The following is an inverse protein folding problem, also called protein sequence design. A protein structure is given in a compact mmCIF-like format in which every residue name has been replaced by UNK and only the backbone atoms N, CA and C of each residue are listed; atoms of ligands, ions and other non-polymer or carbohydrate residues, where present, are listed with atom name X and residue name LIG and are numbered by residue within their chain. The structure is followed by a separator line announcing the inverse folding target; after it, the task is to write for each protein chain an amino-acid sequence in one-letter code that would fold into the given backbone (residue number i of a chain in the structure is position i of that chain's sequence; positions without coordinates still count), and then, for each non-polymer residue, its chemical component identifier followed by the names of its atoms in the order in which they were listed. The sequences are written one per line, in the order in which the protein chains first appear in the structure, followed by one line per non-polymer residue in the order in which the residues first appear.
data_IF_121492719749
#
_entry.id   IF_121492719749
#
_cell.length_a   1.000
_cell.length_b   1.000
_cell.length_c   1.000
_cell.angle_alpha   90.00
_cell.angle_beta   90.00
_cell.angle_gamma   90.00
#
_symmetry.space_group_name_H-M   'P 1'
#
loop_
_entity.id
_entity.type
_entity.pdbx_description
1 polymer ?
#
# COMPACT_ATOMS: atom_id res chain seq x y z
N UNK A 1 4.24 -32.67 31.62
CA UNK A 1 3.71 -31.40 31.48
C UNK A 1 4.44 -30.34 30.87
N UNK A 2 4.51 -29.92 29.74
CA UNK A 2 5.97 -29.27 28.90
C UNK A 2 5.05 -27.87 29.37
N UNK A 3 6.03 -26.99 30.26
CA UNK A 3 5.97 -25.84 30.38
C UNK A 3 6.67 -24.96 29.04
N UNK A 4 5.59 -24.24 28.81
CA UNK A 4 5.95 -23.55 27.29
C UNK A 4 7.32 -22.44 27.35
N UNK A 5 8.03 -22.92 26.51
CA UNK A 5 9.44 -22.04 26.37
C UNK A 5 8.81 -20.52 26.66
N UNK A 6 9.24 -19.77 27.45
CA UNK A 6 9.63 -18.48 27.53
C UNK A 6 9.32 -17.60 26.09
N UNK A 7 8.41 -17.24 25.72
CA UNK A 7 8.05 -16.44 24.55
C UNK A 7 8.98 -15.08 25.03
N UNK A 8 10.23 -14.92 23.74
CA UNK A 8 11.25 -13.97 24.02
C UNK A 8 10.32 -12.16 24.20
N UNK A 9 11.22 -12.05 25.47
CA UNK A 9 10.25 -10.47 25.87
C UNK A 9 9.69 -9.91 25.25
N UNK A 10 8.37 -9.29 25.41
CA UNK A 10 7.38 -8.79 24.41
C UNK A 10 8.64 -7.86 23.89
N UNK A 11 8.60 -7.62 22.13
CA UNK A 11 9.25 -6.63 21.26
C UNK A 11 8.77 -5.23 21.83
N UNK A 12 9.47 -3.97 22.34
CA UNK A 12 8.76 -2.64 22.79
C UNK A 12 7.74 -2.16 22.09
N UNK A 13 7.42 -1.08 22.35
CA UNK A 13 6.05 -0.66 21.64
C UNK A 13 6.63 -0.34 20.00
N UNK A 14 5.96 -0.60 19.45
CA UNK A 14 6.12 -0.36 17.59
C UNK A 14 5.86 0.36 17.32
N UNK A 15 7.34 1.48 17.12
CA UNK A 15 7.46 2.75 17.20
C UNK A 15 7.43 3.00 15.38
N UNK A 16 6.63 4.68 15.29
CA UNK A 16 6.54 5.04 13.69
C UNK A 16 7.63 6.75 13.56
N UNK A 17 8.71 6.83 13.73
CA UNK A 17 9.42 7.97 12.72
C UNK A 17 8.61 8.88 11.65
N UNK A 18 8.00 9.99 12.81
CA UNK A 18 7.32 10.53 11.85
C UNK A 18 7.67 11.92 11.28
N UNK A 19 7.74 11.96 9.90
CA UNK A 19 8.04 13.20 9.50
C UNK A 19 7.12 14.20 8.68
N UNK A 20 7.51 14.87 9.09
CA UNK A 20 6.17 16.53 8.36
C UNK A 20 6.99 17.32 7.76
N UNK A 21 6.66 17.30 6.41
CA UNK A 21 6.97 18.27 5.84
C UNK A 21 6.22 19.64 5.00
N UNK A 22 6.67 20.46 5.58
CA UNK A 22 5.80 22.16 5.26
C UNK A 22 6.70 22.83 5.09
N UNK A 23 7.32 23.23 5.80
CA UNK A 23 8.36 24.45 5.47
C UNK A 23 9.68 24.21 5.97
N UNK A 24 9.55 23.77 7.34
CA UNK A 24 10.65 22.91 7.94
C UNK A 24 10.47 21.64 8.02
N UNK A 25 11.41 20.88 8.00
CA UNK A 25 10.93 19.20 8.96
C UNK A 25 11.06 19.25 9.73
N UNK A 26 10.00 18.13 10.35
CA UNK A 26 10.27 17.90 12.25
C UNK A 26 9.90 16.44 12.24
N UNK A 27 10.63 16.13 13.08
CA UNK A 27 10.35 14.70 13.16
C UNK A 27 10.08 14.50 14.45
N UNK A 28 9.30 12.83 14.68
CA UNK A 28 8.52 12.71 15.68
C UNK A 28 8.39 11.76 16.24
N UNK A 29 8.06 10.80 17.28
CA UNK A 29 8.11 9.33 17.07
C UNK A 29 6.72 8.82 17.87
N UNK A 30 6.03 8.34 16.95
CA UNK A 30 5.00 7.61 17.37
C UNK A 30 4.90 6.12 18.06
N UNK A 31 3.90 5.71 19.02
CA UNK A 31 3.72 4.72 18.95
C UNK A 31 2.21 3.60 18.18
N UNK A 32 2.13 3.10 18.30
CA UNK A 32 0.99 2.17 16.87
C UNK A 32 0.01 2.96 17.20
N UNK A 33 -0.89 3.19 18.18
CA UNK A 33 -2.26 3.63 18.88
C UNK A 33 -2.09 5.16 18.02
N UNK A 34 -1.02 5.72 18.25
CA UNK A 34 -1.11 7.45 18.16
C UNK A 34 -0.93 7.52 16.53
N UNK A 35 0.06 6.77 15.81
CA UNK A 35 0.13 6.19 14.42
C UNK A 35 -1.33 5.90 13.59
N UNK A 36 -1.68 5.29 14.42
CA UNK A 36 -3.54 4.68 13.70
C UNK A 36 -4.79 5.96 13.84
N UNK A 37 -4.18 6.83 15.17
CA UNK A 37 -5.17 7.75 15.34
C UNK A 37 -5.14 9.03 14.12
N UNK A 38 -3.78 9.39 13.93
CA UNK A 38 -3.31 10.52 12.94
C UNK A 38 -3.99 9.63 11.44
N UNK A 39 -3.50 8.35 11.22
CA UNK A 39 -4.38 7.73 9.89
C UNK A 39 -6.05 8.30 10.27
N UNK A 40 -6.55 7.40 10.94
CA UNK A 40 -7.98 8.00 10.53
C UNK A 40 -8.86 9.24 11.29
N UNK A 41 -7.63 10.26 11.23
CA UNK A 41 -7.76 11.52 11.47
C UNK A 41 -7.98 12.34 9.96
N UNK A 42 -6.47 11.82 9.28
CA UNK A 42 -6.02 11.82 8.03
C UNK A 42 -7.83 11.84 6.86
N UNK A 43 -7.66 10.20 6.69
CA UNK A 43 -9.23 9.82 6.44
C UNK A 43 -10.50 10.35 6.44
N UNK A 44 -11.11 10.77 7.80
CA UNK A 44 -12.36 11.34 8.21
C UNK A 44 -11.87 12.80 7.47
N UNK A 45 -10.78 13.72 7.18
CA UNK A 45 -10.48 14.79 6.39
C UNK A 45 -10.55 14.50 5.02
N UNK A 46 -10.66 13.42 4.21
CA UNK A 46 -10.34 13.32 2.92
C UNK A 46 -9.06 13.02 2.57
N UNK A 47 -7.42 13.57 3.34
CA UNK A 47 -6.96 13.34 2.88
C UNK A 47 -6.14 12.30 2.07
N UNK A 48 -5.45 12.62 1.02
CA UNK A 48 -4.89 11.54 0.46
C UNK A 48 -3.60 10.87 1.35
N UNK A 49 -4.02 9.37 1.44
CA UNK A 49 -3.10 8.23 2.15
C UNK A 49 -2.60 7.15 1.70
N UNK A 50 -1.28 6.80 1.28
CA UNK A 50 -0.92 5.46 0.43
C UNK A 50 -0.05 4.94 1.54
N UNK A 51 0.04 3.77 1.93
CA UNK A 51 0.44 2.70 2.19
C UNK A 51 1.65 2.05 1.76
N UNK A 52 2.92 2.28 2.70
CA UNK A 52 4.29 1.78 1.69
C UNK A 52 4.76 0.22 2.40
N UNK A 53 5.25 -0.60 1.37
CA UNK A 53 5.48 -2.02 1.63
C UNK A 53 6.79 -2.16 3.01
N UNK A 54 6.82 -1.06 3.52
CA UNK A 54 8.02 -1.22 4.96
C UNK A 54 7.20 -1.32 5.79
N UNK A 55 5.70 -1.22 5.54
CA UNK A 55 4.44 -0.97 6.87
C UNK A 55 4.58 0.28 7.19
N UNK A 56 5.44 1.41 6.50
CA UNK A 56 5.27 2.97 6.78
C UNK A 56 3.90 3.37 5.91
N UNK A 57 3.55 4.85 5.83
CA UNK A 57 1.95 5.65 4.81
C UNK A 57 2.52 6.84 5.08
N UNK A 58 2.39 7.64 3.69
CA UNK A 58 2.26 9.22 3.26
C UNK A 58 0.63 9.26 3.48
N UNK A 59 0.86 10.76 4.34
CA UNK A 59 -0.82 11.65 4.34
C UNK A 59 -0.16 12.77 3.05
N UNK A 60 -0.98 12.97 2.38
CA UNK A 60 -1.01 14.47 1.80
C UNK A 60 -1.95 15.53 1.57
N UNK A 61 -1.93 16.24 1.63
CA UNK A 61 -2.83 17.44 1.89
C UNK A 61 -2.41 18.32 1.33
N UNK A 62 -3.51 19.48 0.22
CA UNK A 62 -3.38 20.92 0.46
C UNK A 62 -3.68 21.88 1.33
N UNK A 63 -2.53 22.76 2.12
CA UNK A 63 -3.00 23.57 2.99
C UNK A 63 -3.84 25.30 2.23
N UNK A 64 -4.77 25.12 2.94
CA UNK A 64 -5.24 26.49 2.41
C UNK A 64 -4.69 27.81 4.17
N UNK A 65 -4.28 28.53 3.23
CA UNK A 65 -4.00 29.92 4.21
C UNK A 65 -5.19 31.08 3.22
N UNK A 66 -5.46 31.88 4.65
CA UNK A 66 -6.62 33.00 3.46
C UNK A 66 -5.21 33.89 3.17
N UNK A 67 -5.23 34.25 1.86
CA UNK A 67 -4.39 35.41 1.22
C UNK A 67 -2.89 34.77 0.58
N UNK A 68 -2.88 33.55 0.68
CA UNK A 68 -1.63 33.10 0.48
C UNK A 68 -1.80 31.28 -0.51
N UNK A 69 -1.02 31.32 -1.40
CA UNK A 69 -1.43 30.25 -2.34
C UNK A 69 -1.44 29.02 -1.56
N UNK A 70 -2.02 27.99 -2.33
CA UNK A 70 -2.40 26.31 -1.85
C UNK A 70 -1.04 25.80 -2.07
N UNK A 71 -0.55 25.69 -0.73
CA UNK A 71 0.52 24.88 -0.43
C UNK A 71 0.52 23.01 -0.13
N UNK A 72 0.86 22.09 -0.81
CA UNK A 72 1.30 21.06 -0.64
C UNK A 72 1.80 20.68 0.58
N UNK A 73 0.51 19.93 1.50
CA UNK A 73 1.75 19.17 2.58
C UNK A 73 1.84 17.96 2.47
N UNK A 74 2.90 17.31 2.91
CA UNK A 74 2.71 15.57 3.43
C UNK A 74 3.41 15.51 4.73
N UNK A 75 3.12 14.22 5.10
CA UNK A 75 3.92 13.61 6.32
C UNK A 75 4.29 12.28 5.90
N UNK A 76 5.00 11.41 6.59
CA UNK A 76 5.40 10.26 6.18
C UNK A 76 6.13 9.60 7.42
N UNK A 77 5.19 8.48 7.88
CA UNK A 77 5.49 7.67 9.19
C UNK A 77 6.29 6.42 8.42
N UNK A 78 7.58 5.98 8.90
CA UNK A 78 8.10 4.80 8.78
C UNK A 78 8.21 3.79 10.35
N UNK A 79 8.02 2.72 10.50
CA UNK A 79 8.35 2.51 11.38
C UNK A 79 9.47 2.07 11.52
N UNK A 80 10.01 2.14 13.24
CA UNK A 80 11.52 1.75 12.78
C UNK A 80 12.36 0.50 12.50
N UNK A 81 11.02 -0.57 12.96
CA UNK A 81 11.62 -1.78 12.50
C UNK A 81 10.49 -1.94 11.04
N UNK A 82 11.36 -2.19 10.08
CA UNK A 82 10.74 -2.25 8.77
C UNK A 82 9.49 -3.54 8.65
N UNK A 83 9.04 -3.72 8.03
CA UNK A 83 7.81 -4.97 8.33
C UNK A 83 7.93 -5.23 6.29
N UNK A 84 9.00 -5.54 6.12
CA UNK A 84 9.99 -6.65 4.54
C UNK A 84 9.12 -7.92 4.54
N UNK A 85 8.15 -8.03 4.01
CA UNK A 85 7.14 -9.64 3.93
C UNK A 85 8.24 -10.22 2.52
N UNK A 86 8.15 -11.74 3.12
CA UNK A 86 8.49 -12.30 2.50
C UNK A 86 7.42 -12.97 2.00
N UNK A 87 7.68 -13.89 0.93
CA UNK A 87 6.60 -14.63 0.41
C UNK A 87 5.43 -15.48 1.50
N UNK A 88 6.66 -16.37 2.28
CA UNK A 88 6.33 -16.89 2.99
C UNK A 88 5.44 -16.48 4.26
N UNK A 89 5.93 -15.00 4.58
CA UNK A 89 5.08 -14.26 6.10
C UNK A 89 4.32 -13.61 5.32
N UNK A 90 4.17 -13.35 3.89
CA UNK A 90 2.94 -12.49 3.67
C UNK A 90 1.64 -13.90 4.03
N UNK A 91 2.27 -15.26 3.14
CA UNK A 91 0.88 -16.34 3.64
C UNK A 91 0.96 -16.77 5.02
N UNK A 92 1.85 -16.61 5.96
CA UNK A 92 1.29 -16.60 7.23
C UNK A 92 0.15 -15.49 7.59
N UNK A 93 0.21 -14.15 7.48
CA UNK A 93 -0.26 -13.33 7.36
C UNK A 93 -1.56 -13.16 6.59
N UNK A 94 -1.56 -14.08 5.54
CA UNK A 94 -2.70 -13.82 4.81
C UNK A 94 -3.69 -14.74 5.26
N UNK A 95 -3.37 -16.22 6.17
CA UNK A 95 -3.92 -16.61 6.75
C UNK A 95 -4.91 -16.62 8.39
N UNK A 96 -3.65 -15.81 8.75
CA UNK A 96 -4.11 -15.56 9.83
C UNK A 96 -5.49 -14.50 9.60
N UNK A 97 -5.26 -13.09 8.50
CA UNK A 97 -6.07 -12.16 8.51
C UNK A 97 -7.13 -12.74 7.80
N UNK A 98 -7.34 -13.75 7.10
CA UNK A 98 -8.57 -15.11 6.36
C UNK A 98 -9.24 -15.90 7.90
N UNK A 99 -8.58 -16.47 8.47
CA UNK A 99 -9.24 -16.49 9.96
C UNK A 99 -9.51 -15.51 10.96
N UNK A 100 -9.01 -14.29 10.14
CA UNK A 100 -9.67 -13.23 11.10
C UNK A 100 -10.86 -12.50 11.62
N UNK A 101 -11.24 -12.67 10.19
CA UNK A 101 -12.67 -12.24 9.70
C UNK A 101 -14.07 -12.65 10.45
N UNK A 102 -13.87 -13.66 10.80
CA UNK A 102 -14.46 -14.54 11.49
C UNK A 102 -14.44 -13.79 12.89
N UNK A 103 -13.69 -13.55 13.52
CA UNK A 103 -13.34 -13.05 15.28
C UNK A 103 -13.01 -11.37 15.51
N UNK A 104 -12.97 -10.29 14.64
CA UNK A 104 -12.82 -9.20 14.86
C UNK A 104 -13.25 -8.49 16.18
N UNK A 105 -12.42 -8.12 16.82
CA UNK A 105 -12.96 -6.83 18.01
C UNK A 105 -13.86 -6.16 17.48
N UNK A 106 -14.64 -5.10 18.52
CA UNK A 106 -15.27 -3.89 17.85
C UNK A 106 -14.22 -2.70 17.63
N UNK A 107 -12.81 -3.02 18.33
CA UNK A 107 -11.83 -1.94 18.22
C UNK A 107 -11.23 -2.10 16.68
N UNK A 108 -11.43 -3.27 15.74
CA UNK A 108 -10.63 -3.30 14.52
C UNK A 108 -9.80 -3.89 14.66
N UNK A 109 -9.26 -4.09 15.64
CA UNK A 109 -8.13 -5.14 16.15
C UNK A 109 -8.71 -6.65 15.73
N UNK A 110 -7.69 -7.46 15.03
CA UNK A 110 -7.13 -8.53 14.88
C UNK A 110 -6.48 -9.23 16.32
N UNK A 111 -7.77 -10.34 16.53
CA UNK A 111 -6.84 -11.12 17.84
C UNK A 111 -7.34 -12.35 17.70
N UNK A 112 -6.05 -13.05 17.91
CA UNK A 112 -5.83 -14.90 17.83
C UNK A 112 -5.55 -15.36 19.15
N UNK A 113 -6.07 -16.49 19.35
CA UNK A 113 -4.58 -17.55 19.84
C UNK A 113 -4.10 -18.52 19.49
N UNK A 114 -2.76 -18.21 20.17
CA UNK A 114 -1.62 -18.70 19.70
C UNK A 114 -1.48 -20.74 19.83
N UNK A 115 -2.74 -20.89 20.00
CA UNK A 115 -3.00 -22.15 19.54
C UNK A 115 -3.12 -22.81 18.03
N UNK A 116 -4.16 -21.11 17.12
CA UNK A 116 -4.49 -21.94 16.09
C UNK A 116 -3.24 -21.28 14.65
N UNK A 117 -2.44 -20.93 15.36
CA UNK A 117 -1.02 -20.54 14.57
C UNK A 117 0.22 -21.53 14.83
N UNK A 118 0.71 -22.17 13.31
CA UNK A 118 1.71 -22.72 13.57
C UNK A 118 2.85 -21.69 14.57
N UNK A 119 3.26 -22.72 15.77
CA UNK A 119 4.08 -21.72 16.66
C UNK A 119 5.32 -21.45 15.63
N UNK A 120 5.78 -22.04 15.00
CA UNK A 120 6.89 -21.58 13.73
C UNK A 120 7.06 -20.57 13.30
N UNK A 121 5.37 -20.08 12.56
CA UNK A 121 5.05 -18.95 11.91
C UNK A 121 5.16 -17.71 12.92
N UNK A 122 4.27 -18.20 14.36
CA UNK A 122 4.11 -17.12 15.54
C UNK A 122 5.61 -16.47 15.58
N UNK A 123 6.47 -17.29 15.73
CA UNK A 123 7.88 -17.04 16.36
C UNK A 123 8.45 -16.12 15.00
N UNK A 124 8.31 -16.62 13.98
CA UNK A 124 9.16 -15.54 13.28
C UNK A 124 8.06 -14.16 12.82
N UNK A 125 6.88 -14.14 13.04
CA UNK A 125 6.44 -13.24 12.88
C UNK A 125 6.57 -12.27 13.92
N UNK A 126 6.48 -12.62 15.24
CA UNK A 126 6.65 -12.00 16.48
C UNK A 126 8.52 -11.44 16.29
N UNK A 127 9.28 -12.06 15.69
CA UNK A 127 10.87 -11.52 15.66
C UNK A 127 11.10 -11.11 14.70
N UNK A 128 9.96 -10.00 14.14
CA UNK A 128 10.21 -9.46 12.91
C UNK A 128 9.34 -8.14 13.97
N UNK A 129 7.96 -8.20 14.67
CA UNK A 129 7.45 -7.28 14.91
C UNK A 129 6.25 -7.36 14.56
N UNK A 130 5.92 -8.17 13.55
CA UNK A 130 4.57 -8.11 12.90
C UNK A 130 3.23 -8.71 13.91
N UNK A 131 3.64 -9.49 14.71
CA UNK A 131 2.40 -9.68 15.48
C UNK A 131 3.11 -8.90 16.96
N UNK A 132 2.42 -8.65 17.92
CA UNK A 132 2.62 -7.89 19.25
C UNK A 132 1.24 -9.26 20.36
N UNK A 133 1.64 -9.38 21.34
CA UNK A 133 1.13 -9.65 22.76
C UNK A 133 0.59 -8.82 23.13
N UNK A 134 -0.67 -8.84 23.79
CA UNK A 134 -1.21 -7.69 24.77
C UNK A 134 -0.28 -7.95 26.22
N UNK A 135 0.25 -7.31 26.96
CA UNK A 135 0.93 -7.14 28.42
C UNK A 135 -0.56 -8.34 29.39
N UNK A 136 -1.91 -7.68 28.83
CA UNK A 136 -2.90 -8.61 29.71
C UNK A 136 -2.90 -9.89 29.61
N UNK A 137 -3.10 -10.60 28.16
CA UNK A 137 -3.24 -11.59 27.83
C UNK A 137 -2.35 -12.41 26.62
N UNK A 138 -1.22 -12.68 26.70
CA UNK A 138 -0.20 -13.14 26.48
C UNK A 138 -0.57 -14.23 25.35
N UNK A 139 -1.60 -15.17 25.40
CA UNK A 139 -2.07 -16.30 24.82
C UNK A 139 -2.45 -15.63 23.09
N UNK A 140 -2.79 -14.29 23.45
CA UNK A 140 -2.93 -13.51 22.32
C UNK A 140 -2.31 -12.78 21.77
N UNK A 141 -2.31 -13.05 19.93
CA UNK A 141 -1.53 -12.32 19.39
C UNK A 141 -2.83 -10.86 18.79
N UNK A 142 -2.16 -9.78 18.27
CA UNK A 142 -2.57 -8.82 17.42
C UNK A 142 -1.51 -8.59 16.30
N UNK A 143 -2.33 -8.52 15.12
CA UNK A 143 -1.78 -8.19 13.96
C UNK A 143 -0.65 -6.52 14.21
N UNK A 144 0.37 -6.48 13.55
CA UNK A 144 0.62 -5.13 13.81
C UNK A 144 0.21 -3.72 12.90
N UNK A 145 0.15 -2.55 12.77
CA UNK A 145 0.02 -1.58 11.74
C UNK A 145 0.58 -1.72 10.89
N UNK A 146 2.06 -1.69 11.32
CA UNK A 146 2.84 -1.81 10.08
C UNK A 146 2.80 -2.80 9.28
N UNK A 147 2.64 -4.24 9.54
CA UNK A 147 2.30 -5.60 9.20
C UNK A 147 0.99 -5.29 8.47
N UNK A 148 -0.16 -4.75 8.97
CA UNK A 148 -1.47 -4.37 8.04
C UNK A 148 -0.97 -3.69 6.87
N UNK A 149 0.05 -2.58 7.07
CA UNK A 149 -0.09 -1.36 6.03
C UNK A 149 0.79 -2.23 4.99
N UNK A 150 1.64 -3.07 5.15
CA UNK A 150 2.88 -3.63 4.44
C UNK A 150 2.20 -4.41 3.44
N UNK A 151 0.87 -5.71 4.00
CA UNK A 151 0.18 -6.70 3.41
C UNK A 151 -1.17 -5.66 2.41
N UNK A 152 -1.52 -4.31 2.79
CA UNK A 152 -2.17 -3.90 2.00
C UNK A 152 -1.19 -3.22 0.89
N UNK A 153 -0.07 -2.69 1.19
CA UNK A 153 0.45 -1.92 -0.21
C UNK A 153 1.14 -3.45 -0.69
N UNK A 154 1.40 -4.30 -0.53
CA UNK A 154 1.59 -5.69 -1.33
C UNK A 154 0.35 -6.31 -2.56
N UNK A 155 -0.94 -6.21 -1.40
CA UNK A 155 -1.86 -7.00 -2.19
C UNK A 155 -2.42 -6.01 -3.13
N UNK A 156 -2.61 -4.68 -2.88
CA UNK A 156 -2.60 -3.35 -3.86
C UNK A 156 -1.58 -2.94 -4.71
N UNK A 157 -0.44 -3.67 -5.30
CA UNK A 157 0.87 -3.37 -6.06
C UNK A 157 0.02 -2.90 -7.49
N UNK A 158 0.33 -1.86 -7.79
CA UNK A 158 -0.12 -1.19 -8.87
C UNK A 158 0.76 -0.90 -10.08
N UNK A 159 0.22 -1.41 -11.33
CA UNK A 159 1.45 -1.18 -12.21
C UNK A 159 0.94 -0.52 -13.41
N UNK A 160 2.08 -0.05 -14.59
CA UNK A 160 1.45 0.93 -15.57
C UNK A 160 2.19 0.39 -17.01
N UNK A 161 1.52 0.73 -17.77
CA UNK A 161 2.39 0.23 -18.96
C UNK A 161 2.71 1.68 -19.79
N UNK A 162 4.02 1.15 -20.20
CA UNK A 162 4.86 2.32 -21.25
C UNK A 162 3.81 2.75 -22.22
N UNK A 163 3.13 3.64 -22.79
CA UNK A 163 2.84 3.95 -24.44
C UNK A 163 4.06 3.27 -25.45
N UNK A 164 3.42 2.85 -26.36
CA UNK A 164 4.39 1.98 -27.20
C UNK A 164 4.71 3.31 -28.03
N UNK A 165 4.50 4.60 -28.05
CA UNK A 165 5.16 5.71 -28.90
C UNK A 165 4.73 5.83 -30.04
N UNK A 166 5.91 6.09 -31.32
CA UNK A 166 5.77 5.98 -32.33
C UNK A 166 5.92 4.32 -33.01
N UNK A 167 5.55 3.62 -33.61
CA UNK A 167 5.47 2.45 -33.94
C UNK A 167 4.34 2.09 -35.69
N UNK A 168 4.27 1.13 -36.70
CA UNK A 168 4.35 1.22 -37.52
C UNK A 168 2.81 0.54 -37.35
N UNK A 169 1.23 0.82 -37.97
CA UNK A 169 0.85 -0.14 -37.78
C UNK A 169 0.48 -1.47 -38.49
N UNK A 170 1.53 -1.17 -39.59
CA UNK A 170 1.77 -3.02 -40.24
C UNK A 170 2.66 -4.00 -39.75
N UNK A 171 3.00 -3.55 -38.43
CA UNK A 171 3.59 -4.67 -37.39
C UNK A 171 2.26 -5.30 -36.64
N UNK A 172 1.36 -4.57 -36.71
CA UNK A 172 0.13 -5.10 -35.69
C UNK A 172 -1.11 -5.94 -36.83
N UNK A 173 -0.75 -6.03 -37.74
CA UNK A 173 -1.36 -6.46 -39.09
C UNK A 173 -1.51 -8.05 -38.78
N UNK A 174 -2.80 -9.03 -38.58
CA UNK A 174 -3.12 -10.38 -38.45
C UNK A 174 -3.10 -10.54 -40.35
N UNK A 175 -2.77 -11.77 -40.76
CA UNK A 175 -2.69 -12.46 -41.83
C UNK A 175 -3.72 -12.08 -42.57
N UNK A 176 -3.85 -11.53 -43.86
CA UNK A 176 -5.49 -11.29 -44.10
C UNK A 176 -5.76 -9.95 -44.08
N UNK A 177 -5.53 -8.97 -43.12
CA UNK A 177 -5.45 -7.81 -42.65
C UNK A 177 -5.29 -6.80 -43.49
N UNK A 178 -5.43 -5.33 -43.67
CA UNK A 178 -5.25 -4.46 -44.72
C UNK A 178 -4.39 -3.10 -43.61
N UNK A 179 -3.70 -2.62 -43.93
CA UNK A 179 -2.52 -1.35 -43.53
C UNK A 179 -3.11 -0.53 -44.19
N UNK A 180 -4.36 -0.04 -42.92
CA UNK A 180 -4.69 1.50 -42.80
C UNK A 180 -3.28 2.51 -43.37
N UNK A 181 -3.43 3.11 -44.32
CA UNK A 181 -2.30 3.61 -44.57
C UNK A 181 -1.89 5.09 -43.49
N UNK A 182 -1.79 5.36 -42.35
CA UNK A 182 -1.51 6.05 -41.23
C UNK A 182 -0.43 7.05 -41.90
N UNK A 183 -0.56 8.16 -43.00
CA UNK A 183 0.12 9.13 -42.90
C UNK A 183 1.41 8.61 -44.00
N UNK A 184 1.02 8.69 -45.11
CA UNK A 184 1.98 8.26 -46.01
C UNK A 184 2.96 9.23 -46.49
N UNK A 185 3.14 10.77 -46.02
CA UNK A 185 3.48 11.77 -46.22
C UNK A 185 3.90 12.83 -45.35
N UNK A 186 4.43 12.77 -44.17
CA UNK A 186 5.15 13.09 -43.02
C UNK A 186 6.55 13.15 -43.24
N UNK A 187 7.31 13.97 -43.38
CA UNK A 187 8.74 14.47 -43.52
C UNK A 187 9.92 14.25 -42.14
N UNK A 188 10.69 13.51 -42.71
CA UNK A 188 11.59 13.15 -41.61
C UNK A 188 11.29 11.59 -41.02
N UNK A 189 12.17 10.57 -40.69
CA UNK A 189 11.81 9.11 -40.46
C UNK A 189 10.68 8.67 -39.97
N UNK A 190 9.58 9.55 -39.66
CA UNK A 190 7.89 9.09 -39.24
C UNK A 190 7.15 9.07 -40.31
N UNK A 191 7.02 9.06 -41.47
CA UNK A 191 6.34 8.63 -42.29
C UNK A 191 5.93 7.28 -42.31
N UNK A 192 4.46 7.01 -42.23
CA UNK A 192 3.80 5.86 -42.29
C UNK A 192 3.76 5.56 -40.54
N UNK A 193 4.11 6.15 -39.76
CA UNK A 193 3.91 5.47 -38.68
C UNK A 193 2.78 6.35 -37.80
N UNK A 194 2.09 5.44 -36.79
CA UNK A 194 1.35 5.79 -35.83
C UNK A 194 1.83 6.63 -34.38
N UNK A 195 1.36 7.34 -33.62
CA UNK A 195 1.98 7.58 -32.48
C UNK A 195 0.77 7.23 -31.13
N UNK A 196 1.32 6.39 -30.60
CA UNK A 196 0.16 5.78 -29.72
C UNK A 196 1.14 6.38 -28.25
N UNK A 197 -0.04 7.13 -27.42
CA UNK A 197 0.18 8.17 -25.90
C UNK A 197 -0.14 7.05 -25.04
N UNK A 198 -1.75 6.09 -25.35
CA UNK A 198 -2.13 5.34 -24.35
C UNK A 198 -1.71 4.47 -23.68
N UNK A 199 -2.40 4.26 -22.27
CA UNK A 199 -1.31 3.75 -21.44
C UNK A 199 -2.40 3.01 -20.28
N UNK A 200 -2.04 1.95 -19.57
CA UNK A 200 -3.08 1.31 -18.86
C UNK A 200 -2.32 1.56 -17.44
N UNK A 201 -3.50 1.24 -16.62
CA UNK A 201 -2.89 1.29 -15.04
C UNK A 201 -3.28 -0.31 -14.96
N UNK A 202 -2.90 -0.61 -13.82
CA UNK A 202 -4.07 -1.91 -12.99
C UNK A 202 -3.21 -2.40 -11.75
N UNK A 203 -3.74 -3.16 -10.93
CA UNK A 203 -3.40 -3.52 -9.84
C UNK A 203 -3.69 -5.23 -9.23
N UNK A 204 -2.55 -5.60 -8.80
CA UNK A 204 -2.65 -7.02 -8.12
C UNK A 204 -3.72 -7.77 -7.64
N UNK A 205 -4.68 -6.92 -6.82
CA UNK A 205 -5.92 -7.26 -6.67
C UNK A 205 -6.74 -7.72 -7.95
N UNK A 206 -6.67 -7.68 -9.20
CA UNK A 206 -7.08 -7.71 -10.30
C UNK A 206 -8.68 -6.78 -10.61
N UNK A 207 -9.32 -5.97 -9.18
CA UNK A 207 -10.66 -5.70 -9.49
C UNK A 207 -10.12 -3.99 -10.19
N UNK A 208 -9.00 -3.77 -9.95
CA UNK A 208 -8.87 -2.43 -11.17
C UNK A 208 -7.44 -2.66 -12.52
N UNK A 209 -8.58 -2.59 -13.56
CA UNK A 209 -7.80 -2.43 -14.24
C UNK A 209 -8.38 -1.09 -15.35
N UNK A 210 -8.11 -0.49 -15.72
CA UNK A 210 -7.85 0.81 -16.80
C UNK A 210 -7.16 1.43 -17.77
N UNK A 211 -7.79 1.83 -18.88
CA UNK A 211 -6.89 2.19 -19.83
C UNK A 211 -7.16 4.21 -19.34
N UNK A 212 -6.05 4.19 -19.95
CA UNK A 212 -5.49 5.49 -19.95
C UNK A 212 -5.13 6.47 -21.29
N UNK A 213 -5.42 7.90 -21.24
CA UNK A 213 -4.99 8.54 -22.44
C UNK A 213 -3.94 8.75 -22.58
N UNK A 214 -3.00 8.46 -21.00
CA UNK A 214 -1.41 8.66 -21.43
C UNK A 214 -0.77 7.96 -20.02
N UNK A 215 0.41 7.64 -19.95
CA UNK A 215 1.32 7.31 -18.49
C UNK A 215 0.76 8.54 -17.36
N UNK A 216 0.76 9.68 -17.86
CA UNK A 216 0.42 10.54 -16.34
C UNK A 216 -1.07 10.14 -16.30
N UNK A 217 -2.26 10.56 -16.88
CA UNK A 217 -3.46 9.77 -16.49
C UNK A 217 -3.23 8.36 -15.41
N UNK A 218 -2.46 7.35 -16.36
CA UNK A 218 -2.07 5.94 -15.87
C UNK A 218 -1.72 5.93 -14.30
N UNK A 219 -0.71 6.96 -14.08
CA UNK A 219 -0.10 6.84 -12.91
C UNK A 219 -0.78 7.40 -11.84
N UNK A 220 -1.86 8.20 -12.37
CA UNK A 220 -3.10 9.27 -11.53
C UNK A 220 -3.86 8.29 -11.23
N UNK A 221 -4.40 7.45 -12.18
CA UNK A 221 -5.29 6.83 -11.78
C UNK A 221 -5.11 5.31 -11.04
N UNK A 222 -4.23 4.71 -10.94
CA UNK A 222 -3.24 4.06 -9.76
C UNK A 222 -3.49 4.21 -8.65
N UNK A 223 -2.81 5.65 -8.57
CA UNK A 223 -2.74 6.41 -7.32
C UNK A 223 -3.86 6.38 -6.46
N UNK A 224 -4.93 7.29 -7.18
CA UNK A 224 -6.40 7.37 -6.63
C UNK A 224 -7.09 5.77 -6.19
N UNK A 225 -6.58 4.79 -7.36
CA UNK A 225 -7.08 3.58 -6.26
C UNK A 225 -6.27 3.14 -5.49
N UNK A 226 -4.81 3.00 -4.94
CA UNK A 226 -4.35 2.85 -3.66
C UNK A 226 -4.71 3.69 -2.39
N UNK A 227 -4.89 5.30 -3.17
CA UNK A 227 -6.03 5.88 -2.08
C UNK A 227 -7.27 5.53 -1.44
N UNK A 228 -8.11 4.89 -2.14
CA UNK A 228 -8.97 4.63 -2.36
C UNK A 228 -9.36 3.54 -1.56
N UNK A 229 -8.41 2.32 -1.58
CA UNK A 229 -8.04 1.05 -0.85
C UNK A 229 -7.65 1.04 0.74
N UNK A 230 -7.04 2.64 0.76
CA UNK A 230 -6.24 2.58 1.98
C UNK A 230 -7.47 2.97 2.91
N UNK A 231 -8.13 3.97 2.25
CA UNK A 231 -9.13 4.41 2.91
C UNK A 231 -9.91 3.64 3.46
N UNK A 232 -10.53 2.68 2.68
CA UNK A 232 -11.68 1.19 2.53
C UNK A 232 -10.80 0.52 4.36
N UNK A 233 -9.49 0.27 3.88
CA UNK A 233 -8.97 -0.36 4.87
C UNK A 233 -8.80 0.17 6.26
N UNK A 234 -8.89 1.32 6.50
CA UNK A 234 -9.17 2.02 7.89
C UNK A 234 -10.31 2.23 7.83
N UNK A 235 -11.31 2.32 7.23
CA UNK A 235 -12.65 2.56 7.61
C UNK A 235 -13.32 1.23 8.27
N UNK A 236 -12.62 0.14 7.95
CA UNK A 236 -12.81 -1.09 8.50
C UNK A 236 -11.71 -1.94 10.03
N UNK A 237 -10.88 -0.84 10.45
CA UNK A 237 -10.26 -0.55 11.27
C UNK A 237 -10.86 0.32 12.62
#
# INVERSE_FOLDING_TARGET
MNRPPALAAAPGPLLFLVTRTVEDTTTATYDEPAALSLLRRAARRGFSIQAHRSGGFRIQWQAHRVGAPSTPRTITAEPMTPARLTATMRADLEDIAARARVRRAPDGTIRFGLSRIPRAATARLHARGLLTAPADDPARVVVTLSARLALLAEAHRTWTKAPRGWYRPADDIRPGEWAFSAGSFRPGGKSGKAHDRTSSAGCSCKQFAEFAHDRADAARRARQHREAVAAAMLAEL
#
